data_IF_862259935230
#
_entry.id   IF_862259935230
#
_cell.length_a   1.000
_cell.length_b   1.000
_cell.length_c   1.000
_cell.angle_alpha   90.00
_cell.angle_beta   90.00
_cell.angle_gamma   90.00
#
_symmetry.space_group_name_H-M   'P 1'
#
loop_
_entity.id
_entity.type
_entity.pdbx_description
1 polymer ?
#
# COMPACT_ATOMS: atom_id res chain seq x y z
N UNK A 1 15.33 15.49 1.22
CA UNK A 1 14.12 15.91 2.59
C UNK A 1 13.39 16.20 1.66
N UNK A 2 12.66 17.31 1.23
CA UNK A 2 11.67 18.04 0.13
C UNK A 2 11.74 17.64 -1.01
N UNK A 3 12.77 16.80 -1.60
CA UNK A 3 12.45 16.15 -3.02
C UNK A 3 12.02 14.91 -2.79
N UNK A 4 11.94 14.21 -2.09
CA UNK A 4 11.68 12.40 -1.46
C UNK A 4 9.94 12.80 -1.44
N UNK A 5 9.73 14.00 -0.49
CA UNK A 5 8.41 13.84 -0.55
C UNK A 5 7.76 14.65 -1.47
N UNK A 6 8.33 15.55 -2.63
CA UNK A 6 7.31 15.69 -3.73
C UNK A 6 7.38 14.66 -4.72
N UNK A 7 8.15 13.63 -4.37
CA UNK A 7 8.63 12.11 -5.76
C UNK A 7 7.31 11.45 -5.11
N UNK A 8 7.13 11.75 -3.52
CA UNK A 8 5.89 10.18 -3.28
C UNK A 8 4.84 11.08 -3.79
N UNK A 9 4.55 12.60 -3.85
CA UNK A 9 3.15 13.31 -4.27
C UNK A 9 2.58 12.76 -5.58
N UNK A 10 4.08 12.93 -6.31
CA UNK A 10 3.88 12.45 -7.59
C UNK A 10 3.52 11.08 -7.97
N UNK A 11 4.25 10.38 -7.04
CA UNK A 11 4.03 8.59 -7.63
C UNK A 11 2.41 8.78 -6.32
N UNK A 12 2.01 8.98 -5.65
CA UNK A 12 0.34 8.93 -5.28
C UNK A 12 -0.14 9.57 -6.56
N UNK A 13 -0.08 10.56 -7.06
CA UNK A 13 -1.21 11.47 -8.38
C UNK A 13 -1.48 10.14 -9.63
N UNK A 14 0.13 9.57 -9.53
CA UNK A 14 0.13 8.50 -10.20
C UNK A 14 -0.86 6.82 -10.09
N UNK A 15 -1.28 6.81 -8.45
CA UNK A 15 -1.39 5.93 -8.05
C UNK A 15 -3.07 6.00 -7.99
N UNK A 16 -4.15 6.55 -8.74
CA UNK A 16 -5.79 6.60 -8.22
C UNK A 16 -6.39 5.55 -7.70
N UNK A 17 -5.69 4.06 -8.09
CA UNK A 17 -6.01 2.54 -7.64
C UNK A 17 -5.11 1.99 -7.09
N UNK A 18 -5.42 0.71 -6.64
CA UNK A 18 -4.60 -0.27 -6.50
C UNK A 18 -3.64 -0.76 -7.72
N UNK A 19 -4.43 -0.79 -9.15
CA UNK A 19 -4.46 -1.30 -9.81
C UNK A 19 -3.18 -0.26 -10.96
N UNK A 20 -3.58 0.93 -10.97
CA UNK A 20 -2.40 1.96 -11.06
C UNK A 20 -1.40 2.50 -10.26
N UNK A 21 -1.36 1.44 -8.52
CA UNK A 21 -0.39 1.97 -7.96
C UNK A 21 1.02 0.72 -8.81
N UNK A 22 0.23 -0.28 -9.37
CA UNK A 22 0.86 -1.52 -9.98
C UNK A 22 2.08 -0.89 -11.02
N UNK A 23 0.77 -0.40 -11.73
CA UNK A 23 1.30 -0.11 -12.96
C UNK A 23 2.38 1.18 -13.11
N UNK A 24 2.03 1.98 -11.90
CA UNK A 24 3.29 3.12 -11.39
C UNK A 24 4.73 2.47 -11.54
N UNK A 25 4.29 1.54 -10.21
CA UNK A 25 5.48 0.61 -10.09
C UNK A 25 6.19 0.27 -10.91
N UNK A 26 5.43 -1.14 -11.71
CA UNK A 26 5.97 -1.62 -12.73
C UNK A 26 6.83 -0.54 -13.45
N UNK A 27 6.26 0.39 -14.02
CA UNK A 27 6.67 1.83 -15.10
C UNK A 27 8.18 2.11 -14.64
N UNK A 28 8.41 2.01 -13.04
CA UNK A 28 9.74 2.76 -12.38
C UNK A 28 10.81 1.34 -12.96
N UNK A 29 10.15 0.00 -12.33
CA UNK A 29 10.85 -1.02 -13.04
C UNK A 29 11.25 -0.93 -13.75
N UNK A 30 10.55 -0.80 -15.08
CA UNK A 30 10.87 -0.69 -16.36
C UNK A 30 12.25 0.13 -16.86
N UNK A 31 11.64 1.10 -16.36
CA UNK A 31 12.95 2.15 -16.60
C UNK A 31 14.36 2.09 -15.92
N UNK A 32 14.20 0.89 -14.69
CA UNK A 32 15.38 0.95 -14.27
C UNK A 32 16.21 -0.83 -14.91
N UNK A 33 15.23 -1.29 -16.19
CA UNK A 33 15.65 -2.39 -16.25
C UNK A 33 15.64 -3.67 -16.00
N UNK A 34 14.31 -4.06 -15.40
CA UNK A 34 13.65 -4.83 -14.38
C UNK A 34 13.11 -5.72 -15.56
N UNK A 35 13.47 -7.10 -15.82
CA UNK A 35 12.71 -7.55 -17.00
C UNK A 35 11.42 -8.77 -16.39
N UNK A 36 10.59 -8.28 -17.13
CA UNK A 36 9.05 -9.19 -16.48
C UNK A 36 8.95 -10.38 -16.39
N UNK A 37 8.75 -11.44 -15.51
CA UNK A 37 8.60 -12.46 -15.30
C UNK A 37 6.91 -13.07 -15.30
N UNK A 38 6.15 -13.63 -16.26
CA UNK A 38 4.74 -13.64 -15.95
C UNK A 38 4.66 -15.20 -15.45
N UNK A 39 3.98 -15.16 -14.37
CA UNK A 39 3.68 -16.61 -13.57
C UNK A 39 3.47 -17.92 -14.42
N UNK A 40 2.53 -17.37 -15.38
CA UNK A 40 2.13 -19.13 -16.28
C UNK A 40 3.40 -19.34 -16.92
N UNK A 41 4.80 -18.71 -16.90
CA UNK A 41 6.01 -19.21 -17.85
C UNK A 41 6.96 -19.71 -16.88
N UNK A 42 7.63 -21.07 -17.54
CA UNK A 42 9.09 -21.01 -16.94
C UNK A 42 10.15 -19.92 -16.35
N UNK A 43 10.35 -19.54 -15.31
CA UNK A 43 11.61 -18.63 -15.29
C UNK A 43 12.93 -18.83 -15.44
N UNK A 44 13.73 -18.12 -16.24
CA UNK A 44 15.11 -18.25 -16.62
C UNK A 44 15.78 -16.68 -15.39
N UNK A 45 15.68 -17.34 -14.06
CA UNK A 45 16.51 -16.61 -13.61
C UNK A 45 18.24 -16.61 -13.27
N UNK A 46 18.76 -15.49 -13.45
CA UNK A 46 20.14 -15.77 -13.16
C UNK A 46 21.03 -14.82 -12.14
N UNK A 47 21.88 -15.10 -11.36
CA UNK A 47 23.17 -14.15 -10.98
C UNK A 47 23.11 -12.80 -11.56
N UNK A 48 23.05 -11.79 -10.48
CA UNK A 48 22.94 -10.20 -11.09
C UNK A 48 21.85 -9.95 -11.97
N UNK A 49 20.54 -10.78 -12.24
CA UNK A 49 19.82 -10.62 -12.94
C UNK A 49 18.36 -9.52 -12.04
N UNK A 50 17.57 -8.77 -12.20
CA UNK A 50 16.67 -8.17 -12.09
C UNK A 50 15.41 -8.51 -12.97
N UNK A 51 13.96 -8.61 -11.74
CA UNK A 51 13.52 -9.42 -12.04
C UNK A 51 12.05 -8.89 -11.51
N UNK A 52 10.81 -8.95 -12.12
CA UNK A 52 9.50 -8.49 -11.07
C UNK A 52 8.76 -9.51 -11.91
N UNK A 53 6.90 -9.81 -11.09
CA UNK A 53 5.87 -10.61 -11.74
C UNK A 53 4.97 -10.09 -11.04
N UNK A 54 3.93 -10.16 -11.29
CA UNK A 54 2.51 -9.75 -11.06
C UNK A 54 1.97 -10.05 -11.02
N UNK A 55 0.72 -10.37 -9.81
CA UNK A 55 -0.61 -10.96 -9.45
C UNK A 55 -1.83 -10.28 -9.54
N UNK A 56 -3.13 -10.57 -10.01
CA UNK A 56 -4.07 -9.82 -10.21
C UNK A 56 -4.02 -8.53 -10.82
N UNK A 57 -2.80 -8.28 -11.29
CA UNK A 57 -2.75 -6.60 -12.10
C UNK A 57 -2.98 -5.47 -10.50
N UNK A 58 -2.82 -6.15 -9.34
CA UNK A 58 -2.60 -5.46 -7.93
C UNK A 58 -1.74 -5.60 -7.05
N UNK A 59 -0.64 -6.40 -7.05
CA UNK A 59 0.05 -7.11 -6.51
C UNK A 59 1.46 -6.90 -7.06
N UNK A 60 2.68 -6.60 -6.57
CA UNK A 60 3.95 -6.90 -7.12
C UNK A 60 5.09 -7.43 -6.41
N UNK A 61 5.72 -8.44 -7.07
CA UNK A 61 7.09 -8.62 -6.27
C UNK A 61 8.07 -8.56 -7.16
N UNK A 62 9.05 -7.87 -7.16
CA UNK A 62 9.93 -7.30 -7.23
C UNK A 62 11.19 -8.03 -6.46
N UNK A 63 12.29 -8.51 -7.52
CA UNK A 63 13.58 -8.86 -7.21
C UNK A 63 14.82 -8.85 -7.91
N UNK A 64 16.14 -8.74 -6.82
CA UNK A 64 17.46 -8.61 -7.45
C UNK A 64 18.51 -9.78 -7.05
N UNK A 65 18.89 -10.48 -7.59
CA UNK A 65 19.94 -11.96 -7.06
C UNK A 65 21.09 -11.24 -7.51
N UNK A 66 22.04 -11.37 -6.21
CA UNK A 66 23.44 -11.35 -6.25
C UNK A 66 24.34 -11.56 -6.83
N UNK A 67 24.85 -11.41 -7.49
CA UNK A 67 25.92 -11.81 -8.56
C UNK A 67 27.36 -12.95 -8.03
N UNK A 68 26.98 -13.22 -6.62
CA UNK A 68 28.42 -13.45 -5.52
C UNK A 68 27.67 -14.51 -4.44
N UNK A 69 25.97 -15.07 -5.22
CA UNK A 69 26.05 -16.01 -4.29
C UNK A 69 26.61 -17.10 -3.88
N UNK A 70 26.62 -17.37 -2.21
CA UNK A 70 27.31 -18.56 -1.79
C UNK A 70 26.24 -19.23 -1.31
N UNK A 71 26.32 -19.27 0.29
CA UNK A 71 24.72 -19.28 1.25
C UNK A 71 24.03 -17.71 1.59
N UNK A 72 22.71 -18.22 0.12
CA UNK A 72 22.03 -16.87 0.36
C UNK A 72 20.94 -16.58 0.93
N UNK A 73 20.56 -16.00 1.06
CA UNK A 73 19.13 -15.82 1.58
C UNK A 73 18.50 -14.51 1.32
N UNK A 74 17.08 -14.38 1.27
CA UNK A 74 16.35 -13.27 1.13
C UNK A 74 15.79 -12.07 1.88
N UNK A 75 16.43 -10.90 1.51
CA UNK A 75 16.23 -9.68 2.22
C UNK A 75 14.92 -8.67 1.57
N UNK A 76 13.73 -8.89 2.70
CA UNK A 76 12.56 -8.29 1.73
C UNK A 76 12.00 -7.16 2.70
N UNK A 77 11.22 -6.12 1.73
CA UNK A 77 10.22 -5.50 2.40
C UNK A 77 9.25 -5.35 1.77
N UNK A 78 8.42 -5.63 2.33
CA UNK A 78 6.87 -5.62 2.31
C UNK A 78 5.84 -4.60 2.56
N UNK A 79 5.34 -3.86 1.69
CA UNK A 79 4.33 -2.45 1.80
C UNK A 79 2.77 -3.13 0.80
N UNK A 80 1.51 -2.44 0.96
CA UNK A 80 0.99 -2.51 0.05
C UNK A 80 0.12 -1.29 -0.87
N UNK A 81 -0.86 -2.01 -1.83
CA UNK A 81 -1.30 -0.87 -2.97
C UNK A 81 -2.39 -0.07 -2.71
N UNK A 82 -3.52 -0.90 -1.86
CA UNK A 82 -4.72 -0.98 -1.66
C UNK A 82 -5.13 0.56 -0.47
N UNK A 83 -5.56 1.27 -0.34
CA UNK A 83 -6.19 2.25 0.91
C UNK A 83 -7.57 2.13 0.97
N UNK A 84 -8.11 2.35 2.03
CA UNK A 84 -9.47 2.76 2.33
C UNK A 84 -10.18 3.61 1.30
N UNK A 85 -11.66 2.90 0.81
CA UNK A 85 -12.26 3.95 -0.02
C UNK A 85 -13.84 3.31 -0.36
N UNK A 86 -14.51 3.64 -1.28
CA UNK A 86 -15.64 3.27 -1.73
C UNK A 86 -15.55 2.62 -3.34
N UNK A 87 -15.65 1.25 -3.23
CA UNK A 87 -15.73 0.39 -4.30
C UNK A 87 -17.45 0.43 -5.31
N UNK A 88 -17.25 0.93 -6.10
CA UNK A 88 -18.87 0.91 -6.84
C UNK A 88 -19.32 -0.33 -7.41
N UNK A 89 -20.33 -0.40 -7.12
CA UNK A 89 -21.38 -1.47 -7.25
C UNK A 89 -21.51 -1.97 -8.73
N UNK A 90 -21.80 -3.30 -9.11
CA UNK A 90 -22.13 -3.84 -10.33
C UNK A 90 -22.76 -3.10 -11.28
N UNK A 91 -24.33 -3.06 -10.13
CA UNK A 91 -25.20 -2.16 -10.79
C UNK A 91 -25.61 -0.79 -10.26
N UNK A 92 -24.49 0.23 -10.40
CA UNK A 92 -24.58 1.77 -9.97
C UNK A 92 -25.62 2.37 -9.98
N UNK A 93 -26.16 2.66 -10.49
CA UNK A 93 -26.98 3.74 -10.96
C UNK A 93 -28.50 3.54 -10.35
N UNK A 94 -28.59 4.88 -9.18
CA UNK A 94 -29.60 4.82 -8.13
C UNK A 94 -30.36 6.15 -8.59
N UNK A 95 -31.89 6.27 -8.73
CA UNK A 95 -32.54 7.23 -9.44
C UNK A 95 -32.36 7.88 -7.90
N UNK A 96 -32.71 8.84 -7.83
CA UNK A 96 -32.65 10.12 -6.36
C UNK A 96 -33.97 10.59 -6.35
N UNK A 97 -34.18 11.63 -5.50
CA UNK A 97 -35.24 12.42 -5.28
C UNK A 97 -35.12 13.05 -6.97
N UNK A 98 -36.38 13.38 -7.54
CA UNK A 98 -36.59 14.13 -8.60
C UNK A 98 -35.86 13.39 -9.78
N UNK A 99 -34.94 14.41 -10.37
CA UNK A 99 -33.95 13.57 -11.50
C UNK A 99 -33.04 13.39 -11.53
N UNK A 100 -32.25 13.52 -9.60
CA UNK A 100 -31.21 13.20 -9.30
C UNK A 100 -30.81 11.58 -9.74
N UNK A 101 -29.58 11.67 -10.68
CA UNK A 101 -28.74 10.11 -10.46
C UNK A 101 -27.54 10.03 -9.92
N UNK A 102 -27.73 8.95 -8.71
CA UNK A 102 -26.68 8.78 -7.24
C UNK A 102 -26.18 7.27 -7.72
N UNK A 103 -25.49 7.26 -7.49
CA UNK A 103 -24.25 5.95 -7.25
C UNK A 103 -24.07 5.23 -6.69
N UNK A 104 -24.89 3.71 -5.87
CA UNK A 104 -24.56 2.97 -5.33
C UNK A 104 -22.90 2.58 -5.28
N UNK A 105 -22.69 2.10 -3.56
CA UNK A 105 -20.81 1.79 -3.47
C UNK A 105 -21.04 1.26 -2.22
N UNK A 106 -20.15 0.53 -1.86
CA UNK A 106 -19.86 -0.20 -0.49
C UNK A 106 -18.45 0.02 -0.29
N UNK A 107 -18.45 0.21 0.91
CA UNK A 107 -16.84 0.38 1.95
C UNK A 107 -15.89 -0.76 1.47
N UNK A 108 -15.11 -0.25 1.27
CA UNK A 108 -13.32 -0.99 0.97
C UNK A 108 -12.80 -0.80 2.05
N UNK A 109 -12.44 -1.51 3.26
CA UNK A 109 -11.76 -0.91 4.41
C UNK A 109 -12.29 -0.25 5.34
N UNK A 110 -11.77 0.31 6.40
CA UNK A 110 -12.65 1.18 7.51
C UNK A 110 -12.02 2.41 7.53
N UNK A 111 -12.72 3.31 6.39
CA UNK A 111 -12.37 4.84 6.11
C UNK A 111 -13.19 5.52 7.51
N UNK A 112 -12.61 7.15 7.51
CA UNK A 112 -13.42 8.09 8.46
C UNK A 112 -14.06 8.56 7.40
N UNK A 113 -15.65 7.88 7.55
CA UNK A 113 -16.49 8.28 6.56
C UNK A 113 -16.94 10.00 6.68
N UNK A 114 -17.17 10.56 7.37
CA UNK A 114 -16.65 12.04 7.37
C UNK A 114 -16.14 12.96 6.58
N UNK A 115 -14.57 12.04 6.18
CA UNK A 115 -13.66 12.83 5.69
C UNK A 115 -14.26 12.93 4.37
N UNK A 116 -15.21 12.05 3.19
CA UNK A 116 -15.45 12.09 2.57
C UNK A 116 -16.74 12.78 1.52
N UNK A 117 -17.11 13.70 2.73
CA UNK A 117 -18.30 14.41 2.27
C UNK A 117 -17.64 15.97 1.34
N UNK A 118 -18.45 16.73 0.92
CA UNK A 118 -18.24 17.68 -0.05
C UNK A 118 -16.83 17.86 -0.52
N UNK A 119 -16.42 16.62 -1.04
CA UNK A 119 -15.13 16.92 -1.73
C UNK A 119 -15.20 16.80 -3.33
N UNK A 120 -14.57 17.49 -4.10
CA UNK A 120 -14.80 16.57 -5.59
C UNK A 120 -13.76 15.28 -5.47
N UNK A 121 -14.84 14.70 -6.15
CA UNK A 121 -14.39 12.61 -6.86
C UNK A 121 -14.44 12.16 -7.73
N UNK A 122 -13.80 11.82 -7.45
CA UNK A 122 -13.81 10.66 -9.60
C UNK A 122 -13.93 9.03 -9.23
N UNK A 123 -13.32 8.41 -10.54
CA UNK A 123 -13.54 6.82 -10.72
C UNK A 123 -12.42 6.96 -10.94
N UNK A 124 -11.15 5.71 -10.14
CA UNK A 124 -10.54 5.03 -10.77
C UNK A 124 -10.62 3.46 -10.91
N UNK A 125 -9.94 2.76 -11.62
CA UNK A 125 -9.92 0.91 -11.20
C UNK A 125 -9.59 0.35 -12.69
N UNK A 126 -10.29 -0.90 -12.30
CA UNK A 126 -10.15 -1.87 -13.88
C UNK A 126 -11.43 -2.33 -14.75
N UNK A 127 -11.47 -2.21 -15.83
CA UNK A 127 -12.50 -2.91 -16.60
C UNK A 127 -11.86 -3.60 -17.20
N UNK A 128 -12.96 -4.98 -17.43
CA UNK A 128 -13.06 -5.99 -18.25
C UNK A 128 -13.67 -6.04 -19.13
N UNK A 129 -13.54 -5.81 -20.55
CA UNK A 129 -13.82 -5.73 -21.81
C UNK A 129 -13.74 -7.17 -23.01
N UNK A 130 -14.78 -7.01 -23.60
CA UNK A 130 -14.91 -8.45 -24.69
C UNK A 130 -13.58 -7.47 -25.82
N UNK A 131 -12.93 -8.70 -26.10
CA UNK A 131 -11.24 -8.27 -27.33
C UNK A 131 -11.21 -9.72 -27.67
N UNK A 132 -12.18 -9.42 -29.16
CA UNK A 132 -11.71 -10.87 -30.24
C UNK A 132 -12.50 -11.82 -29.46
N UNK A 133 -12.35 -12.95 -29.45
CA UNK A 133 -13.09 -14.02 -28.68
C UNK A 133 -12.59 -14.23 -27.25
N UNK A 134 -11.74 -12.89 -26.79
CA UNK A 134 -10.93 -13.30 -25.02
C UNK A 134 -12.06 -12.17 -24.33
N UNK A 135 -11.21 -11.99 -23.23
CA UNK A 135 -11.84 -10.75 -21.98
C UNK A 135 -10.32 -9.83 -21.85
N UNK A 136 -10.19 -8.64 -21.99
CA UNK A 136 -8.62 -8.08 -21.62
C UNK A 136 -9.27 -7.04 -20.45
N UNK A 137 -8.32 -6.71 -19.54
CA UNK A 137 -8.45 -5.66 -18.58
C UNK A 137 -7.96 -4.09 -19.12
N UNK A 138 -8.69 -3.01 -18.97
CA UNK A 138 -8.11 -2.17 -18.83
C UNK A 138 -8.13 -1.39 -17.73
N UNK A 139 -6.98 -0.43 -17.52
CA UNK A 139 -7.06 0.95 -16.48
C UNK A 139 -8.03 1.70 -16.94
N UNK A 140 -8.42 2.77 -15.96
CA UNK A 140 -9.53 3.84 -15.79
C UNK A 140 -9.28 4.61 -15.21
N UNK A 141 -8.63 5.74 -15.50
CA UNK A 141 -9.03 7.02 -14.05
C UNK A 141 -9.99 8.14 -15.42
N UNK A 142 -10.79 8.90 -14.66
CA UNK A 142 -11.43 9.81 -15.51
C UNK A 142 -10.97 11.04 -14.56
N UNK A 143 -9.90 11.63 -15.33
CA UNK A 143 -9.46 13.05 -15.16
C UNK A 143 -10.20 13.89 -14.90
N UNK A 144 -11.29 14.19 -14.03
CA UNK A 144 -12.13 15.29 -14.17
C UNK A 144 -12.94 15.16 -12.52
N UNK A 145 -13.23 16.33 -12.52
CA UNK A 145 -13.95 16.54 -10.87
C UNK A 145 -15.81 15.91 -11.27
N UNK A 146 -15.95 14.67 -11.09
CA UNK A 146 -17.13 14.09 -11.64
C UNK A 146 -18.37 13.79 -10.54
N UNK A 147 -18.03 13.98 -9.64
CA UNK A 147 -18.98 12.90 -8.30
C UNK A 147 -18.86 13.82 -6.88
N UNK A 148 -19.73 14.28 -5.72
CA UNK A 148 -19.78 14.78 -5.02
C UNK A 148 -20.76 13.65 -4.29
N UNK A 149 -20.33 13.83 -2.56
CA UNK A 149 -21.30 13.14 -1.53
C UNK A 149 -21.99 14.01 -0.80
N UNK A 150 -23.00 14.70 -0.92
CA UNK A 150 -23.08 16.08 -0.18
C UNK A 150 -23.59 15.59 0.71
N UNK A 151 -23.29 16.69 1.66
CA UNK A 151 -23.56 17.08 3.21
C UNK A 151 -25.17 17.17 3.36
N UNK A 152 -25.93 16.59 4.30
CA UNK A 152 -26.93 17.16 4.41
C UNK A 152 -26.69 18.91 5.12
N UNK A 153 -27.43 19.69 4.81
CA UNK A 153 -27.27 21.06 5.49
C UNK A 153 -27.63 21.02 7.11
N UNK A 154 -27.44 21.57 7.41
CA UNK A 154 -26.89 21.56 9.09
C UNK A 154 -28.80 22.09 9.70
N UNK A 155 -29.43 22.54 8.88
CA UNK A 155 -30.87 22.89 9.52
C UNK A 155 -31.69 22.01 9.18
N UNK A 156 -31.42 21.05 8.32
CA UNK A 156 -31.65 19.63 8.67
C UNK A 156 -31.44 18.32 9.36
N UNK A 157 -30.56 18.88 9.48
CA UNK A 157 -29.68 17.59 10.17
C UNK A 157 -28.44 18.80 11.41
N UNK A 158 -29.13 19.04 12.63
CA UNK A 158 -28.95 19.79 13.58
C UNK A 158 -27.89 18.82 14.33
N UNK A 159 -28.01 17.22 14.50
CA UNK A 159 -27.10 16.50 15.33
C UNK A 159 -26.02 16.29 14.65
N UNK A 160 -25.70 16.59 13.35
CA UNK A 160 -24.03 16.46 13.06
C UNK A 160 -22.81 16.59 13.63
N UNK A 161 -23.12 17.15 14.45
CA UNK A 161 -22.09 18.07 15.59
C UNK A 161 -22.00 17.32 16.88
N UNK A 162 -23.07 16.83 17.21
CA UNK A 162 -22.95 15.65 18.35
C UNK A 162 -22.96 14.39 18.20
N UNK A 163 -22.18 13.84 17.29
CA UNK A 163 -22.08 12.40 17.27
C UNK A 163 -22.96 11.75 15.99
N UNK A 164 -23.47 12.37 15.15
CA UNK A 164 -23.95 11.43 14.02
C UNK A 164 -23.66 10.74 13.59
N UNK A 165 -24.12 9.43 13.10
CA UNK A 165 -23.87 7.64 12.53
C UNK A 165 -24.10 7.87 11.13
N UNK A 166 -23.09 8.12 10.52
CA UNK A 166 -23.52 7.95 8.95
C UNK A 166 -24.31 6.28 8.95
N UNK A 167 -25.70 6.50 8.06
CA UNK A 167 -25.91 5.03 7.27
C UNK A 167 -25.07 5.17 5.78
N UNK A 168 -23.95 3.91 5.86
CA UNK A 168 -23.55 4.37 4.08
C UNK A 168 -24.17 3.92 3.08
N UNK A 169 -25.27 3.32 2.96
CA UNK A 169 -26.28 2.46 1.80
C UNK A 169 -27.17 4.38 1.56
N UNK A 170 -26.98 4.98 2.51
CA UNK A 170 -28.22 6.26 2.42
C UNK A 170 -27.53 7.33 2.46
N UNK A 171 -26.43 7.50 3.57
CA UNK A 171 -25.30 8.78 3.40
C UNK A 171 -24.36 9.20 2.39
N UNK A 172 -24.32 7.91 1.70
CA UNK A 172 -22.55 7.66 1.28
C UNK A 172 -22.87 7.85 -0.55
N UNK A 173 -23.92 7.65 -1.14
CA UNK A 173 -24.32 7.28 -2.76
C UNK A 173 -24.14 8.67 -3.40
N UNK A 174 -22.91 8.90 -4.16
CA UNK A 174 -22.64 10.16 -5.02
C UNK A 174 -23.51 10.57 -5.80
N UNK A 175 -23.39 11.71 -5.52
CA UNK A 175 -24.40 12.56 -6.80
C UNK A 175 -23.60 12.20 -8.28
N UNK A 176 -24.16 12.04 -9.25
CA UNK A 176 -23.98 11.64 -10.48
C UNK A 176 -24.68 12.48 -10.95
N UNK A 177 -25.62 13.30 -11.51
CA UNK A 177 -26.71 13.65 -12.36
C UNK A 177 -27.59 14.87 -11.20
N UNK A 178 -28.00 16.18 -11.83
CA UNK A 178 -28.85 16.59 -11.44
C UNK A 178 -30.40 16.69 -12.66
N UNK A 179 -30.19 15.56 -13.62
CA UNK A 179 -31.17 15.37 -14.24
C UNK A 179 -30.76 15.50 -15.72
N UNK A 180 -29.24 16.16 -16.30
CA UNK A 180 -29.08 15.92 -17.30
C UNK A 180 -28.84 14.61 -18.30
N UNK A 181 -28.00 13.64 -16.92
CA UNK A 181 -28.24 12.07 -17.46
C UNK A 181 -29.53 11.31 -16.98
N UNK A 182 -29.41 10.47 -17.58
CA UNK A 182 -30.44 9.13 -17.07
C UNK A 182 -29.50 8.28 -17.23
N UNK A 183 -30.35 6.74 -16.88
CA UNK A 183 -29.95 5.22 -16.31
C UNK A 183 -29.48 5.01 -17.71
N UNK A 184 -28.13 4.55 -17.43
CA UNK A 184 -27.04 3.66 -18.26
C UNK A 184 -25.86 4.49 -18.66
N UNK A 185 -25.88 6.18 -18.36
CA UNK A 185 -25.12 7.02 -18.33
C UNK A 185 -23.83 6.55 -17.73
N UNK A 186 -24.09 6.19 -17.06
CA UNK A 186 -22.41 5.45 -16.41
C UNK A 186 -21.71 4.69 -17.15
N UNK A 187 -22.21 3.54 -17.92
CA UNK A 187 -21.68 3.05 -18.48
C UNK A 187 -21.25 3.29 -19.56
N UNK A 188 -21.87 4.04 -20.15
CA UNK A 188 -21.93 5.03 -21.38
C UNK A 188 -20.68 5.70 -21.34
N UNK A 189 -20.73 6.54 -20.23
CA UNK A 189 -18.96 7.38 -20.14
C UNK A 189 -17.88 6.62 -19.96
N UNK A 190 -18.20 5.63 -19.15
CA UNK A 190 -16.97 4.26 -19.49
C UNK A 190 -16.23 3.94 -20.55
N UNK A 191 -17.30 3.02 -21.35
CA UNK A 191 -17.40 2.64 -22.69
C UNK A 191 -16.57 3.93 -23.55
N UNK A 192 -17.03 5.34 -23.42
CA UNK A 192 -16.37 6.34 -23.74
C UNK A 192 -15.31 6.50 -23.92
N UNK A 193 -14.60 6.44 -22.53
CA UNK A 193 -13.37 6.64 -21.96
C UNK A 193 -12.75 5.91 -22.47
N UNK A 194 -12.79 4.33 -22.70
CA UNK A 194 -11.74 3.49 -23.28
C UNK A 194 -12.31 2.91 -24.93
N UNK A 195 -12.82 3.70 -25.03
CA UNK A 195 -13.01 3.07 -26.94
C UNK A 195 -14.01 2.30 -26.91
N UNK A 196 -14.62 2.00 -26.59
CA UNK A 196 -15.34 0.73 -26.15
C UNK A 196 -16.73 0.46 -26.30
N UNK A 197 -17.55 -0.52 -26.86
CA UNK A 197 -19.29 -0.31 -26.86
C UNK A 197 -19.29 -0.65 -25.85
N UNK A 198 -20.31 -0.10 -25.22
CA UNK A 198 -21.21 -0.19 -23.73
C UNK A 198 -21.29 -1.78 -23.53
N UNK A 199 -22.35 -2.25 -24.19
CA UNK A 199 -22.15 -4.09 -24.23
C UNK A 199 -21.20 -5.06 -24.40
N UNK A 200 -19.53 -4.13 -24.99
CA UNK A 200 -18.45 -5.28 -24.44
C UNK A 200 -18.02 -4.94 -22.97
N UNK A 201 -18.16 -4.26 -22.40
CA UNK A 201 -17.94 -4.41 -20.67
C UNK A 201 -18.52 -5.34 -19.80
N UNK A 202 -17.88 -6.41 -19.81
CA UNK A 202 -18.15 -7.34 -19.16
C UNK A 202 -18.01 -7.69 -17.56
N UNK A 203 -17.19 -6.52 -16.94
CA UNK A 203 -16.67 -6.64 -15.57
C UNK A 203 -15.98 -5.46 -15.21
N UNK A 204 -16.12 -4.62 -14.11
CA UNK A 204 -16.12 -3.41 -13.28
C UNK A 204 -15.53 -4.06 -12.08
N UNK A 205 -14.11 -3.20 -11.32
CA UNK A 205 -13.59 -3.14 -10.51
C UNK A 205 -13.06 -1.45 -10.27
N UNK A 206 -14.34 -0.85 -10.27
CA UNK A 206 -14.07 0.45 -9.69
C UNK A 206 -14.37 1.33 -8.24
N UNK A 207 -13.58 2.46 -8.35
CA UNK A 207 -13.69 2.89 -6.70
C UNK A 207 -13.46 4.48 -6.96
N UNK A 208 -13.71 5.20 -5.85
CA UNK A 208 -13.85 6.00 -5.47
C UNK A 208 -12.29 6.89 -5.56
N UNK A 209 -12.37 8.13 -5.82
CA UNK A 209 -11.08 8.73 -5.53
C UNK A 209 -11.27 10.28 -5.69
N UNK A 210 -10.37 10.65 -4.28
CA UNK A 210 -10.61 11.59 -3.67
C UNK A 210 -9.43 13.03 -4.68
N UNK A 211 -10.14 13.76 -5.40
CA UNK A 211 -8.95 14.57 -6.68
C UNK A 211 -8.51 15.70 -5.73
N UNK A 212 -8.80 15.97 -4.55
CA UNK A 212 -7.71 17.13 -3.93
C UNK A 212 -6.34 16.37 -3.72
N UNK A 213 -5.82 17.37 -4.57
CA UNK A 213 -3.77 17.29 -4.61
C UNK A 213 -3.17 17.01 -3.30
N UNK A 214 -2.26 16.34 -3.45
CA UNK A 214 -1.28 16.01 -2.24
C UNK A 214 -0.63 17.45 -1.93
N UNK A 215 0.04 17.94 -1.17
CA UNK A 215 0.60 18.99 -0.71
C UNK A 215 1.59 19.11 0.29
N UNK A 216 2.59 20.12 0.40
CA UNK A 216 3.19 20.21 1.63
C UNK A 216 3.37 21.20 1.73
N UNK A 217 2.97 21.54 3.52
CA UNK A 217 2.84 22.62 3.57
C UNK A 217 3.25 22.67 5.70
N UNK A 218 2.84 23.57 6.44
CA UNK A 218 3.50 24.52 7.02
C UNK A 218 4.33 25.93 7.14
N UNK A 219 4.38 26.45 7.76
CA UNK A 219 5.25 27.57 7.62
C UNK A 219 6.60 27.55 7.64
N UNK A 220 6.89 26.08 8.35
CA UNK A 220 8.35 25.50 7.79
C UNK A 220 8.27 24.41 6.94
N UNK A 221 7.59 23.85 5.94
CA UNK A 221 6.89 22.74 5.32
C UNK A 221 7.63 21.78 5.82
N UNK A 222 6.99 21.38 7.16
CA UNK A 222 7.29 20.10 7.87
C UNK A 222 5.60 19.06 7.43
N UNK A 223 5.00 19.29 6.77
CA UNK A 223 4.11 18.45 6.69
C UNK A 223 3.61 18.31 5.36
N UNK A 224 3.33 16.84 5.26
CA UNK A 224 3.02 16.57 3.75
C UNK A 224 1.51 15.74 4.08
N UNK A 225 0.27 15.97 3.50
CA UNK A 225 -0.86 15.53 3.46
C UNK A 225 -1.31 15.01 1.64
N UNK A 226 -1.48 13.96 1.87
CA UNK A 226 -2.31 13.42 0.59
C UNK A 226 -3.35 12.38 0.65
N UNK A 227 -4.16 12.01 -0.22
CA UNK A 227 -4.86 10.75 -0.18
C UNK A 227 -3.55 9.88 -0.17
N UNK A 228 -4.27 8.88 0.07
CA UNK A 228 -3.57 7.50 0.39
C UNK A 228 -2.37 7.36 0.69
N UNK A 229 -2.01 7.76 1.46
CA UNK A 229 -0.28 8.05 2.63
C UNK A 229 -0.46 6.52 2.85
N UNK A 230 -1.21 5.88 3.68
CA UNK A 230 -1.79 4.46 3.85
C UNK A 230 -1.52 3.81 2.38
N UNK A 231 -1.32 3.31 2.01
CA UNK A 231 0.18 2.70 2.61
C UNK A 231 1.23 2.82 1.17
N UNK A 232 0.50 4.04 0.36
CA UNK A 232 1.38 4.39 -0.62
C UNK A 232 2.60 5.38 -0.06
N UNK A 233 3.03 5.73 0.80
CA UNK A 233 4.06 6.27 1.42
C UNK A 233 4.92 5.35 1.50
N UNK A 234 4.86 4.28 2.68
CA UNK A 234 5.55 3.11 2.24
C UNK A 234 5.97 2.17 1.34
N UNK A 235 4.85 1.94 0.30
CA UNK A 235 5.10 1.40 -1.11
C UNK A 235 6.07 2.28 -1.87
N UNK A 236 5.98 3.61 -1.64
CA UNK A 236 7.17 4.24 -2.46
C UNK A 236 8.00 4.29 -1.83
N UNK A 237 8.42 4.95 -0.35
CA UNK A 237 10.35 4.41 0.04
C UNK A 237 10.79 3.33 -0.03
N UNK A 238 9.94 2.03 -0.02
CA UNK A 238 10.68 0.56 -0.03
C UNK A 238 11.27 0.08 -1.12
N UNK A 239 9.84 1.07 -2.78
CA UNK A 239 10.37 0.54 -3.92
C UNK A 239 11.56 1.56 -4.05
N UNK A 240 11.87 3.03 -3.64
CA UNK A 240 13.03 4.00 -3.96
C UNK A 240 14.50 3.15 -3.52
N UNK A 241 13.86 2.63 -1.92
CA UNK A 241 15.25 2.06 -1.54
C UNK A 241 15.76 0.49 -2.42
N UNK A 242 14.55 0.33 -2.60
CA UNK A 242 15.19 -0.89 -3.32
C UNK A 242 15.80 -0.66 -4.59
N UNK A 243 15.26 -0.17 -5.31
CA UNK A 243 16.10 0.71 -6.59
C UNK A 243 17.63 1.14 -7.03
N UNK A 244 17.54 1.79 -5.14
CA UNK A 244 18.94 2.72 -4.54
C UNK A 244 20.16 1.99 -4.49
N UNK A 245 19.38 0.51 -3.59
CA UNK A 245 20.11 -0.39 -3.03
C UNK A 245 20.90 -0.96 -4.17
N UNK A 246 22.23 -2.05 -3.61
CA UNK A 246 22.67 -2.89 -4.27
C UNK A 246 23.16 -3.74 -3.23
N UNK A 247 23.07 -5.34 -3.64
CA UNK A 247 23.69 -6.36 -2.74
C UNK A 247 24.20 -7.21 -3.38
N UNK A 248 25.22 -7.88 -3.57
CA UNK A 248 25.97 -8.60 -4.59
C UNK A 248 26.25 -10.30 -3.70
N UNK A 249 25.37 -10.71 -2.66
CA UNK A 249 25.21 -11.72 -1.80
C UNK A 249 24.31 -12.56 -1.86
N UNK A 250 23.14 -11.43 -1.74
CA UNK A 250 21.73 -12.06 -1.13
C UNK A 250 20.92 -11.56 -2.77
N UNK A 251 19.23 -11.92 -2.10
CA UNK A 251 18.60 -12.26 -3.05
C UNK A 251 17.43 -10.77 -2.28
N UNK A 252 17.65 -9.56 -3.00
CA UNK A 252 16.90 -8.78 -2.43
C UNK A 252 15.76 -8.64 -2.79
N UNK A 253 14.36 -8.26 -2.32
CA UNK A 253 12.57 -8.60 -2.79
C UNK A 253 12.06 -7.77 -2.44
N UNK A 254 11.62 -7.06 -3.23
CA UNK A 254 10.41 -6.02 -2.77
C UNK A 254 9.20 -6.09 -3.23
N UNK A 255 8.04 -6.32 -2.19
CA UNK A 255 6.69 -6.66 -1.86
C UNK A 255 6.14 -5.60 -1.97
N UNK A 256 4.37 -5.82 -3.05
CA UNK A 256 3.42 -4.86 -2.72
C UNK A 256 2.06 -5.40 -2.96
N UNK A 257 1.59 -5.94 -1.60
CA UNK A 257 0.21 -6.59 -2.09
C UNK A 257 -0.69 -5.83 -1.78
N UNK A 258 -2.25 -6.52 -2.12
CA UNK A 258 -3.19 -5.84 -2.51
C UNK A 258 -4.32 -6.35 -1.57
N UNK A 259 -5.24 -5.85 -1.02
CA UNK A 259 -6.17 -5.90 -0.16
C UNK A 259 -5.80 -6.08 1.33
N UNK A 260 -4.65 -5.29 1.64
CA UNK A 260 -4.33 -4.96 3.32
C UNK A 260 -5.60 -5.01 3.88
N UNK A 261 -6.59 -3.49 3.50
CA UNK A 261 -7.63 -3.19 4.30
C UNK A 261 -8.62 -4.11 4.18
N UNK A 262 -8.80 -4.86 3.65
CA UNK A 262 -9.83 -5.98 4.13
C UNK A 262 -9.66 -7.22 4.39
N UNK A 263 -7.90 -7.47 4.79
CA UNK A 263 -7.68 -8.53 5.76
C UNK A 263 -6.90 -9.51 4.66
N UNK A 264 -6.23 -8.81 3.71
CA UNK A 264 -5.01 -9.48 3.35
C UNK A 264 -5.27 -11.42 2.53
N UNK A 265 -6.83 -11.57 2.87
CA UNK A 265 -7.32 -13.00 1.96
C UNK A 265 -7.38 -13.21 1.06
N UNK A 266 -7.10 -12.93 0.09
CA UNK A 266 -7.20 -13.55 -1.22
C UNK A 266 -5.60 -13.79 -2.00
N UNK A 267 -6.21 -14.52 -3.11
CA UNK A 267 -4.92 -14.56 -4.27
C UNK A 267 -4.20 -13.96 -4.22
N UNK A 268 -3.97 -12.71 -3.87
CA UNK A 268 -2.95 -11.51 -4.37
C UNK A 268 -2.44 -10.80 -2.66
N UNK A 269 -3.27 -11.05 -1.52
CA UNK A 269 -3.08 -10.59 -0.61
C UNK A 269 -2.01 -11.04 0.38
N UNK A 270 -1.23 -10.15 1.14
CA UNK A 270 0.00 -10.84 2.03
C UNK A 270 -0.47 -12.36 2.53
N UNK A 271 -1.94 -12.75 2.83
CA UNK A 271 -1.82 -13.87 3.20
C UNK A 271 -2.09 -15.27 2.00
N UNK A 272 -1.86 -14.59 0.73
CA UNK A 272 -1.75 -15.55 -0.28
C UNK A 272 -0.11 -16.22 -0.15
N UNK A 273 0.10 -17.35 -1.04
CA UNK A 273 0.99 -18.02 -1.44
C UNK A 273 1.88 -17.14 -2.19
N UNK A 274 1.68 -15.92 -2.52
CA UNK A 274 2.26 -14.97 -3.61
C UNK A 274 4.23 -15.08 -3.82
N UNK A 275 4.14 -15.12 -2.45
CA UNK A 275 5.42 -14.48 -2.03
C UNK A 275 6.27 -15.83 -2.11
N UNK A 276 5.50 -17.25 -1.19
CA UNK A 276 6.20 -18.08 -1.20
C UNK A 276 6.33 -18.77 -2.47
N UNK A 277 5.39 -18.44 -3.45
CA UNK A 277 5.87 -19.09 -5.15
C UNK A 277 6.85 -18.88 -5.23
N UNK A 278 6.64 -16.83 -5.19
CA UNK A 278 8.46 -16.60 -6.00
C UNK A 278 9.09 -17.26 -5.53
N UNK A 279 9.43 -16.90 -3.59
CA UNK A 279 10.74 -17.47 -3.26
C UNK A 279 11.20 -19.14 -3.88
N UNK A 280 9.64 -19.97 -4.17
CA UNK A 280 10.68 -21.30 -4.55
C UNK A 280 10.52 -21.16 -5.76
N UNK A 281 10.22 -19.80 -6.37
CA UNK A 281 10.73 -19.85 -8.09
C UNK A 281 11.69 -19.09 -7.76
N UNK A 282 12.68 -18.57 -7.47
CA UNK A 282 13.84 -18.00 -7.62
C UNK A 282 14.68 -19.38 -7.18
N UNK A 283 14.49 -19.75 -5.66
CA UNK A 283 15.64 -20.99 -5.51
C UNK A 283 15.39 -22.21 -6.43
N UNK A 284 14.53 -22.54 -7.15
CA UNK A 284 14.29 -23.69 -8.49
C UNK A 284 15.22 -23.20 -9.65
N UNK A 285 15.05 -21.78 -9.99
CA UNK A 285 15.47 -21.25 -11.14
C UNK A 285 17.01 -21.02 -11.54
N UNK A 286 17.47 -20.74 -10.35
CA UNK A 286 18.63 -21.07 -9.62
C UNK A 286 19.92 -22.18 -9.66
N UNK A 287 19.11 -22.90 -10.01
CA UNK A 287 19.41 -24.44 -9.34
C UNK A 287 19.81 -25.28 -8.45
N UNK A 288 19.10 -24.41 -7.00
CA UNK A 288 19.44 -24.79 -5.91
C UNK A 288 18.14 -26.01 -5.58
N UNK A 289 18.48 -26.40 -4.58
CA UNK A 289 17.59 -27.43 -4.34
C UNK A 289 17.05 -27.23 -3.21
N UNK A 290 15.86 -28.12 -2.85
CA UNK A 290 14.56 -27.66 -2.05
C UNK A 290 14.92 -27.30 0.07
N UNK A 291 16.38 -28.04 0.27
CA UNK A 291 17.63 -28.12 0.97
C UNK A 291 17.75 -26.96 1.34
N UNK A 292 18.53 -25.85 -0.06
CA UNK A 292 18.80 -24.62 -0.27
C UNK A 292 17.86 -23.36 0.45
N UNK A 293 16.38 -23.86 -0.30
CA UNK A 293 15.28 -23.51 -0.27
C UNK A 293 15.30 -22.68 1.71
N UNK A 294 15.32 -23.98 2.14
CA UNK A 294 14.93 -23.91 3.66
C UNK A 294 15.87 -23.43 4.33
N UNK A 295 17.27 -23.40 4.12
CA UNK A 295 18.79 -22.86 4.68
C UNK A 295 18.04 -21.79 3.88
N UNK A 296 17.80 -20.75 3.18
CA UNK A 296 17.78 -19.43 3.09
C UNK A 296 16.56 -18.97 3.61
N UNK A 297 15.61 -19.52 3.68
CA UNK A 297 14.55 -18.92 4.58
C UNK A 297 15.09 -18.74 5.98
N UNK A 298 15.42 -19.90 6.88
CA UNK A 298 16.20 -19.35 8.13
C UNK A 298 16.73 -17.97 8.08
N UNK A 299 17.71 -18.00 7.15
CA UNK A 299 18.50 -17.08 6.83
C UNK A 299 17.99 -15.37 6.44
N UNK A 300 16.44 -15.37 6.24
CA UNK A 300 15.84 -14.42 5.70
C UNK A 300 15.70 -13.60 6.98
N UNK A 301 14.81 -12.20 6.59
CA UNK A 301 14.93 -11.13 7.10
C UNK A 301 13.57 -10.20 6.11
N UNK A 302 12.29 -10.53 7.03
CA UNK A 302 11.36 -9.29 6.44
C UNK A 302 11.18 -8.03 7.17
N UNK A 303 10.98 -7.06 6.01
CA UNK A 303 10.72 -5.60 6.81
C UNK A 303 9.41 -5.17 5.95
N UNK A 304 8.22 -5.34 7.44
CA UNK A 304 6.81 -4.97 7.10
C UNK A 304 6.46 -3.54 6.97
N UNK A 305 6.87 -2.81 6.15
CA UNK A 305 6.21 -1.27 6.06
C UNK A 305 5.16 -0.98 6.12
N UNK A 306 4.37 -0.25 7.00
CA UNK A 306 3.08 0.03 6.90
C UNK A 306 3.02 0.65 7.77
N UNK A 307 2.31 2.48 7.42
CA UNK A 307 2.25 3.62 8.36
C UNK A 307 1.86 3.35 9.83
N UNK A 308 2.60 4.51 10.48
CA UNK A 308 2.24 4.22 11.81
C UNK A 308 2.02 5.40 12.66
N UNK A 309 0.93 5.16 13.74
CA UNK A 309 -0.09 6.56 14.30
C UNK A 309 1.42 7.66 15.10
N UNK A 310 0.55 8.47 14.64
CA UNK A 310 1.75 9.62 15.50
C UNK A 310 0.91 10.25 16.44
N UNK A 311 1.27 10.90 17.25
CA UNK A 311 0.83 11.73 18.50
C UNK A 311 -0.85 12.37 18.20
N UNK A 312 -1.80 12.24 18.27
CA UNK A 312 -3.16 13.57 17.95
C UNK A 312 -2.33 14.75 18.59
N UNK A 313 -2.54 16.11 18.37
CA UNK A 313 -2.06 17.13 19.24
C UNK A 313 -3.21 17.62 19.84
N UNK A 314 -4.81 17.28 19.11
CA UNK A 314 -5.63 17.35 20.06
C UNK A 314 -6.28 16.30 21.38
N UNK A 315 -5.19 15.06 21.27
CA UNK A 315 -5.95 13.70 21.79
C UNK A 315 -4.45 12.62 22.13
N UNK A 316 -3.23 13.48 22.80
CA UNK A 316 -2.45 12.74 23.15
C UNK A 316 -3.18 11.62 24.10
N UNK A 317 -3.93 11.49 24.98
CA UNK A 317 -4.38 10.62 25.78
C UNK A 317 -4.74 9.37 25.06
N UNK A 318 -4.81 9.30 23.62
CA UNK A 318 -5.29 8.36 23.07
C UNK A 318 -4.22 7.30 22.22
N UNK A 319 -3.00 7.48 22.83
CA UNK A 319 -1.76 6.92 22.88
C UNK A 319 -1.16 6.80 23.79
N UNK A 320 -0.15 5.61 24.02
CA UNK A 320 0.82 5.32 24.93
C UNK A 320 1.62 5.82 25.81
N UNK A 321 1.34 6.48 27.12
CA UNK A 321 2.30 8.06 27.64
C UNK A 321 3.83 7.84 27.21
N UNK A 322 4.29 6.78 26.70
CA UNK A 322 5.96 6.68 26.43
C UNK A 322 6.26 5.78 25.24
N UNK A 323 5.76 4.79 25.31
CA UNK A 323 5.60 4.29 23.80
C UNK A 323 4.61 4.32 22.25
N UNK A 324 5.37 5.77 22.08
CA UNK A 324 4.60 6.74 20.89
C UNK A 324 5.15 7.23 20.04
N UNK A 325 4.54 7.63 18.80
CA UNK A 325 5.39 8.11 17.84
C UNK A 325 4.93 9.76 17.35
N UNK A 326 6.10 10.17 16.61
CA UNK A 326 5.97 11.71 16.09
C UNK A 326 6.35 11.86 15.06
N UNK A 327 5.85 13.07 14.47
CA UNK A 327 6.01 13.41 12.75
C UNK A 327 7.39 14.18 12.59
N UNK A 328 8.37 13.55 11.97
CA UNK A 328 9.61 14.13 11.61
C UNK A 328 10.57 13.58 12.49
N UNK A 329 10.22 12.63 13.17
CA UNK A 329 10.94 12.13 14.14
C UNK A 329 11.51 10.71 13.79
N UNK A 330 11.34 10.03 13.06
CA UNK A 330 12.24 8.92 12.03
C UNK A 330 11.45 7.90 11.60
N UNK A 331 11.53 6.32 11.59
CA UNK A 331 11.28 5.46 11.44
C UNK A 331 10.62 4.77 12.80
N UNK A 332 9.10 4.48 12.83
CA UNK A 332 8.55 3.64 13.90
C UNK A 332 9.05 2.33 13.98
N UNK A 333 9.20 1.58 14.89
CA UNK A 333 8.95 0.32 14.82
C UNK A 333 7.84 -0.16 15.93
N UNK A 334 7.21 -1.06 15.49
CA UNK A 334 6.04 -1.21 16.32
C UNK A 334 5.73 -2.25 16.46
N UNK A 335 5.15 -2.54 18.30
CA UNK A 335 4.84 -3.82 18.65
C UNK A 335 3.68 -3.86 19.42
N UNK A 336 3.41 -5.11 19.48
CA UNK A 336 2.52 -5.94 19.94
C UNK A 336 2.38 -7.01 20.52
N UNK A 337 2.33 -7.17 21.97
CA UNK A 337 2.01 -8.61 22.79
C UNK A 337 1.06 -9.54 22.36
N UNK A 338 0.00 -9.23 21.73
CA UNK A 338 -0.84 -10.06 21.14
C UNK A 338 -0.47 -10.27 19.46
N UNK A 339 0.69 -10.20 19.11
CA UNK A 339 1.23 -10.69 17.66
C UNK A 339 0.48 -10.03 16.50
N UNK A 340 0.01 -9.00 16.58
CA UNK A 340 -0.71 -7.85 15.64
C UNK A 340 0.16 -7.57 14.54
N UNK A 341 1.98 -7.35 15.06
CA UNK A 341 2.65 -7.01 14.57
C UNK A 341 3.84 -7.83 14.67
N UNK A 342 4.79 -8.17 13.57
CA UNK A 342 5.70 -9.41 13.97
C UNK A 342 7.10 -8.89 14.77
N UNK A 343 7.01 -7.93 15.02
CA UNK A 343 7.77 -7.49 15.91
C UNK A 343 8.48 -8.19 17.22
N UNK A 344 9.64 -8.76 17.05
CA UNK A 344 10.26 -9.37 18.74
C UNK A 344 11.25 -8.52 18.98
N UNK A 345 12.12 -9.01 20.06
CA UNK A 345 13.23 -8.35 20.16
C UNK A 345 14.77 -8.52 19.63
N UNK A 346 14.64 -9.54 18.88
CA UNK A 346 15.81 -9.49 18.02
C UNK A 346 15.61 -8.93 16.53
N UNK A 347 14.29 -8.80 16.03
CA UNK A 347 13.82 -8.12 14.53
C UNK A 347 14.28 -6.89 15.14
N UNK A 348 13.35 -6.56 16.46
CA UNK A 348 13.64 -4.96 16.82
C UNK A 348 15.57 -4.33 16.90
N UNK A 349 16.10 -5.51 17.48
CA UNK A 349 17.54 -5.13 17.55
C UNK A 349 18.64 -5.18 16.39
N UNK A 350 18.05 -6.34 15.62
CA UNK A 350 18.52 -6.20 13.58
C UNK A 350 18.25 -4.17 13.26
N UNK A 351 16.45 -4.25 13.22
CA UNK A 351 16.39 -2.87 12.39
C UNK A 351 16.79 -1.72 13.16
N UNK A 352 17.02 -1.52 14.38
CA UNK A 352 17.67 -0.71 15.08
C UNK A 352 19.14 -0.48 14.68
N UNK A 353 19.86 -1.46 14.65
CA UNK A 353 21.23 -0.91 14.45
C UNK A 353 21.20 -0.90 12.61
N UNK A 354 20.27 -1.25 11.88
CA UNK A 354 20.68 -0.93 10.62
C UNK A 354 20.38 0.55 10.21
N UNK A 355 19.32 1.20 11.39
CA UNK A 355 18.94 2.67 11.49
C UNK A 355 19.87 3.33 11.96
N UNK A 356 20.77 3.01 13.24
CA UNK A 356 21.67 3.48 13.62
C UNK A 356 22.78 3.47 12.46
N UNK A 357 23.59 2.89 11.95
CA UNK A 357 24.31 2.76 10.50
C UNK A 357 24.04 3.99 9.40
N UNK A 358 22.68 3.59 9.19
CA UNK A 358 22.06 4.65 8.35
C UNK A 358 22.01 5.86 8.83
N UNK A 359 22.25 6.56 10.20
CA UNK A 359 22.14 7.80 10.62
C UNK A 359 20.82 8.27 10.72
N UNK A 360 19.74 7.24 11.21
CA UNK A 360 19.03 7.74 11.15
C UNK A 360 17.65 7.35 12.15
N UNK A 361 17.20 8.14 13.12
CA UNK A 361 16.74 8.31 14.24
C UNK A 361 15.10 7.00 14.32
N UNK A 362 14.79 6.38 14.98
CA UNK A 362 14.03 5.37 15.42
C UNK A 362 13.17 5.88 16.92
N UNK A 363 11.88 5.52 16.60
CA UNK A 363 10.83 5.43 17.84
C UNK A 363 10.29 4.16 17.96
N UNK A 364 9.76 3.79 18.86
CA UNK A 364 9.46 2.93 19.28
C UNK A 364 7.69 2.90 19.67
N UNK A 365 6.29 2.67 19.12
CA UNK A 365 4.98 2.44 19.42
C UNK A 365 4.38 0.61 19.97
N UNK A 366 3.60 1.33 20.61
CA UNK A 366 2.78 0.06 20.87
C UNK A 366 1.15 0.82 21.31
N UNK A 367 0.15 0.23 21.10
CA UNK A 367 -0.68 0.44 21.52
C UNK A 367 -0.97 0.81 23.19
N UNK A 368 -2.36 1.52 23.88
CA UNK A 368 -2.14 1.56 25.18
C UNK A 368 -3.21 0.29 25.17
N UNK A 369 -2.87 -0.17 26.28
CA UNK A 369 -3.20 -1.51 27.13
C UNK A 369 -4.92 -1.73 26.64
N UNK A 370 -5.49 -0.74 26.57
CA UNK A 370 -7.24 -1.13 26.80
C UNK A 370 -7.78 -0.30 25.29
N UNK A 371 -6.65 -0.15 24.31
CA UNK A 371 -7.23 -0.14 22.77
C UNK A 371 -6.36 -1.38 22.19
N UNK A 372 -7.69 -1.74 21.33
CA UNK A 372 -6.94 -3.08 20.36
C UNK A 372 -6.54 -2.21 18.74
N UNK A 373 -5.47 -2.46 18.82
CA UNK A 373 -4.84 -2.53 17.85
C UNK A 373 -5.29 -2.70 16.11
N UNK A 374 -5.20 -2.38 15.15
CA UNK A 374 -4.72 -2.80 13.74
C UNK A 374 -4.25 -4.21 14.05
N UNK A 375 -4.01 -4.88 12.57
CA UNK A 375 -2.71 -5.56 12.29
C UNK A 375 -2.47 -5.46 11.28
N UNK A 376 -1.03 -5.85 10.65
CA UNK A 376 -0.54 -5.65 9.60
C UNK A 376 -0.35 -6.58 8.60
N UNK A 377 0.41 -6.55 7.38
CA UNK A 377 0.65 -7.42 6.43
C UNK A 377 1.67 -8.63 7.12
N UNK A 378 2.74 -7.91 7.39
CA UNK A 378 3.54 -9.28 8.50
C UNK A 378 3.28 -10.20 9.04
N UNK A 379 2.81 -10.07 9.72
CA UNK A 379 2.12 -11.10 10.64
C UNK A 379 1.10 -12.17 9.62
N UNK A 380 0.09 -11.40 8.72
CA UNK A 380 -0.19 -12.39 7.84
C UNK A 380 0.46 -13.05 6.90
N UNK A 381 1.86 -12.48 6.22
CA UNK A 381 2.71 -12.87 5.40
C UNK A 381 2.90 -14.48 6.09
N UNK A 382 3.62 -14.06 7.42
CA UNK A 382 4.41 -15.18 7.53
C UNK A 382 3.50 -16.78 8.38
N UNK A 383 2.28 -16.36 8.05
CA UNK A 383 1.75 -17.80 7.49
C UNK A 383 2.49 -18.79 6.47
N UNK A 384 2.64 -18.04 5.49
CA UNK A 384 3.30 -18.66 4.30
C UNK A 384 4.60 -18.70 4.34
N UNK A 385 5.36 -17.85 4.67
CA UNK A 385 6.80 -18.19 4.66
C UNK A 385 7.51 -17.20 6.40
N UNK A 386 7.59 -18.27 6.39
CA UNK A 386 8.12 -18.02 8.45
C UNK A 386 9.44 -17.38 8.57
N UNK A 387 9.54 -16.29 8.06
CA UNK A 387 11.12 -15.62 8.79
C UNK A 387 11.46 -14.57 9.74
N UNK A 388 12.27 -14.29 10.10
CA UNK A 388 12.76 -13.17 11.33
C UNK A 388 11.79 -11.71 10.36
N UNK A 389 10.80 -11.14 11.19
CA UNK A 389 10.38 -10.19 10.44
C UNK A 389 10.16 -8.66 11.82
N UNK A 390 10.16 -7.48 11.50
CA UNK A 390 9.92 -6.03 11.99
C UNK A 390 8.76 -5.85 11.34
N UNK A 391 7.90 -5.32 12.25
CA UNK A 391 6.71 -3.81 11.47
C UNK A 391 7.45 -3.09 11.78
N UNK A 392 7.41 -2.11 11.00
CA UNK A 392 8.11 -0.56 10.80
C UNK A 392 6.90 0.47 9.83
N UNK A 393 7.01 1.74 10.35
CA UNK A 393 5.93 2.38 9.57
C UNK A 393 6.56 3.97 9.74
N UNK A 394 5.87 5.09 9.07
CA UNK A 394 6.19 6.07 8.78
C UNK A 394 4.99 6.82 9.50
N UNK A 395 5.31 7.97 10.94
CA UNK A 395 4.27 8.44 11.34
C UNK A 395 3.24 9.00 11.02
N UNK A 396 1.82 8.85 11.09
CA UNK A 396 0.82 9.82 10.16
C UNK A 396 -0.45 10.45 11.49
N UNK A 397 -1.12 11.15 11.25
CA UNK A 397 -2.16 11.49 11.25
C UNK A 397 -3.30 11.21 10.76
N UNK A 398 -4.50 11.60 11.43
CA UNK A 398 -5.78 11.00 10.47
C UNK A 398 -5.79 9.65 9.71
N UNK A 399 -5.33 8.41 9.55
CA UNK A 399 -5.20 7.15 9.12
C UNK A 399 -6.65 6.57 8.40
N UNK A 400 -6.77 5.92 7.21
CA UNK A 400 -8.36 5.93 7.10
C UNK A 400 -8.78 6.92 6.47
N UNK A 401 -7.83 8.44 6.70
CA UNK A 401 -9.24 9.91 6.27
C UNK A 401 -8.78 9.74 4.60
N UNK A 402 -10.13 10.13 4.20
CA UNK A 402 -10.05 10.14 2.66
C UNK A 402 -8.59 11.30 2.34
N UNK A 403 -7.84 12.17 3.00
CA UNK A 403 -6.85 12.98 3.33
C UNK A 403 -6.12 13.12 4.42
N UNK A 404 -4.97 12.21 4.20
CA UNK A 404 -4.21 12.26 5.52
C UNK A 404 -3.01 13.03 5.69
N UNK A 405 -1.86 12.97 6.67
CA UNK A 405 -0.72 13.77 7.10
C UNK A 405 0.51 12.88 7.68
N UNK A 406 1.55 13.59 7.14
CA UNK A 406 2.70 12.60 7.51
C UNK A 406 3.83 14.13 7.86
N UNK A 407 4.83 13.26 8.18
CA UNK A 407 6.17 14.53 8.48
C UNK A 407 7.17 14.27 7.57
N UNK A 408 7.30 15.39 6.58
CA UNK A 408 7.98 15.41 5.14
C UNK A 408 9.38 15.02 5.48
N UNK A 409 10.17 15.01 6.38
CA UNK A 409 11.56 14.39 6.94
C UNK A 409 11.43 12.92 6.85
N UNK A 410 10.74 12.76 7.36
CA UNK A 410 9.92 10.54 7.27
C UNK A 410 10.36 9.85 6.44
N UNK A 411 9.71 10.51 5.49
CA UNK A 411 9.90 10.24 3.84
C UNK A 411 11.49 9.45 3.49
N UNK A 412 12.47 10.85 3.73
CA UNK A 412 13.55 10.32 4.08
C UNK A 412 14.48 9.68 4.56
N UNK A 413 14.21 9.93 5.78
CA UNK A 413 14.56 8.79 6.78
C UNK A 413 14.08 6.91 6.33
N UNK A 414 13.20 7.21 5.95
CA UNK A 414 12.85 5.84 5.45
C UNK A 414 13.45 4.96 4.40
N UNK A 415 13.80 6.07 3.46
CA UNK A 415 14.47 5.51 1.94
C UNK A 415 15.55 4.97 2.81
N UNK A 416 16.59 6.15 3.26
CA UNK A 416 18.10 5.62 3.93
C UNK A 416 18.22 4.77 4.61
N UNK A 417 17.33 4.33 5.50
CA UNK A 417 17.20 3.41 6.43
C UNK A 417 16.80 1.70 5.82
N UNK A 418 15.92 1.82 4.86
CA UNK A 418 15.83 0.46 3.44
C UNK A 418 16.75 0.43 2.71
N UNK A 419 17.52 1.48 2.31
CA UNK A 419 18.48 1.25 1.36
C UNK A 419 19.36 1.03 2.17
N UNK A 420 20.18 1.24 3.20
CA UNK A 420 21.18 0.80 4.06
C UNK A 420 20.56 -0.92 4.77
N UNK A 421 19.31 -1.45 4.92
CA UNK A 421 18.95 -2.50 4.94
C UNK A 421 19.38 -3.51 4.03
N UNK A 422 19.02 -3.30 2.41
CA UNK A 422 18.86 -3.91 1.56
C UNK A 422 20.66 -4.02 0.99
N UNK A 423 21.17 -3.38 1.41
CA UNK A 423 22.67 -2.95 1.27
C UNK A 423 23.34 -3.94 2.38
N UNK A 424 23.14 -4.22 3.51
CA UNK A 424 23.80 -4.92 4.57
C UNK A 424 23.27 -6.32 4.31
N UNK A 425 24.25 -7.24 4.38
CA UNK A 425 24.37 -9.05 4.50
C UNK A 425 24.16 -8.65 5.85
N UNK A 426 23.16 -9.79 6.36
CA UNK A 426 22.41 -10.38 7.53
C UNK A 426 22.97 -11.83 7.46
N UNK A 427 24.03 -11.82 8.12
CA UNK A 427 24.30 -13.55 8.65
C UNK A 427 23.52 -13.83 10.18
N UNK A 428 22.11 -14.27 10.10
CA UNK A 428 21.26 -14.61 10.70
C UNK A 428 21.54 -16.24 11.49
N UNK A 429 22.29 -16.49 12.62
CA UNK A 429 22.85 -17.82 13.30
C UNK A 429 21.21 -17.97 14.48
N UNK A 430 20.35 -18.27 13.94
CA UNK A 430 19.10 -18.57 14.31
C UNK A 430 18.88 -16.89 15.16
N UNK A 431 18.11 -17.26 16.43
CA UNK A 431 17.24 -15.85 17.01
C UNK A 431 18.47 -15.49 18.25
N UNK A 432 19.67 -15.74 18.15
CA UNK A 432 20.73 -15.76 19.48
C UNK A 432 22.00 -14.88 18.82
N UNK A 433 21.79 -14.54 17.47
CA UNK A 433 23.11 -14.04 17.23
C UNK A 433 22.78 -13.48 15.35
N UNK A 434 22.92 -12.21 15.12
CA UNK A 434 23.23 -11.89 13.37
C UNK A 434 24.84 -11.13 13.48
N UNK A 435 25.50 -11.22 12.56
CA UNK A 435 26.48 -10.30 11.62
C UNK A 435 25.97 -9.36 10.91
N UNK A 436 26.46 -8.10 10.65
CA UNK A 436 26.13 -7.36 9.85
C UNK A 436 27.71 -7.32 8.58
N UNK A 437 27.30 -7.62 7.40
CA UNK A 437 28.00 -7.82 6.30
C UNK A 437 28.16 -6.27 5.35
#
# INVERSE_FOLDING_TARGET
>A
MMNAAKELLTFIENSPSMFHSIETIKGMLDEAGFTYLPERTRWDVKQGGTYYTIRNHSSIIAFRVGKELGDYHFQMCASHSDSPTYKIKNVPELNGPGEYLRLDVEAYGGMIDNTWFDRPLTVAGRVLVKDGQGVSARLLYIDKDLLIIPNVAIHFNREVNNGYKYNRQVDLCPLFSAGELKKGAFDAMIAKELGVAAEDILGKDLFLVNRQPGTIWGYADEFVSSPKLDDLQCAYVSMKAFLEAKNERDVSVYCCFDNEEVGSNTKQGAMSTFLQDVLHRINGALGKTPEDYYQAVAGSFLVSCDNAHAVHPNHGEKTDAVNCSWMNKGIVIKESANQKYTTDAFSRAVFTNVCNEAGVPVQVFANRSDILGGSTLGNLSNTQVSVHAVDIGLPQLAMHSCYETAGVKDVEYAIRALTKFYQTTLQIEGAERVCFE
#
